data_IF_503440186528
#
_entry.id   IF_503440186528
#
_cell.length_a   1.000
_cell.length_b   1.000
_cell.length_c   1.000
_cell.angle_alpha   90.00
_cell.angle_beta   90.00
_cell.angle_gamma   90.00
#
_symmetry.space_group_name_H-M   'P 1'
#
loop_
_entity.id
_entity.type
_entity.pdbx_description
1 polymer ?
#
# COMPACT_ATOMS: atom_id res chain seq x y z
N UNK A 1 -13.34 7.96 -0.88
CA UNK A 1 -11.71 8.22 -1.05
C UNK A 1 -11.69 7.73 0.74
N UNK A 2 -11.05 6.53 0.85
CA UNK A 2 -10.24 6.18 2.51
C UNK A 2 -8.69 6.76 2.51
N UNK A 3 -8.53 6.76 3.64
CA UNK A 3 -7.15 7.39 3.73
C UNK A 3 -6.81 7.31 5.38
N UNK A 4 -6.83 5.19 5.90
CA UNK A 4 -6.89 5.54 7.14
C UNK A 4 -5.36 5.84 7.57
N UNK A 5 -4.77 5.54 6.87
CA UNK A 5 -2.84 5.61 6.55
C UNK A 5 -2.17 7.03 6.75
N UNK A 6 -2.99 8.44 6.61
CA UNK A 6 -2.72 9.05 6.08
C UNK A 6 -1.77 9.14 4.71
N UNK A 7 -2.13 8.35 4.07
CA UNK A 7 -1.08 7.97 2.72
C UNK A 7 -1.88 8.85 0.97
N UNK A 8 -2.75 9.28 1.21
CA UNK A 8 -2.97 10.30 0.43
C UNK A 8 -2.43 11.13 0.13
N UNK A 9 -1.79 11.70 -1.19
CA UNK A 9 -0.90 12.87 -1.48
C UNK A 9 -1.19 13.06 -3.26
N UNK A 10 -0.83 14.30 -3.28
CA UNK A 10 -1.15 15.10 -4.49
C UNK A 10 0.32 15.25 -5.19
N UNK A 11 0.22 14.54 -6.39
CA UNK A 11 1.36 15.07 -7.61
C UNK A 11 1.17 15.71 -8.54
N UNK A 12 1.68 17.21 -8.46
CA UNK A 12 1.29 18.38 -9.82
C UNK A 12 2.33 18.19 -10.41
N UNK A 13 2.21 18.33 -12.03
CA UNK A 13 2.39 18.06 -13.03
C UNK A 13 3.14 19.76 -13.84
N UNK A 14 4.43 19.85 -14.56
CA UNK A 14 4.77 20.99 -14.99
C UNK A 14 3.44 21.39 -16.35
N UNK A 15 2.53 20.53 -16.59
CA UNK A 15 1.52 20.84 -17.29
C UNK A 15 0.28 21.52 -16.67
N UNK A 16 0.42 21.53 -15.18
CA UNK A 16 -0.67 22.02 -14.53
C UNK A 16 -2.05 20.92 -13.65
N UNK A 17 -1.04 20.12 -14.55
CA UNK A 17 -2.44 18.70 -13.72
C UNK A 17 -2.17 18.18 -12.26
N UNK A 18 -3.34 18.03 -11.56
CA UNK A 18 -2.83 17.21 -10.28
C UNK A 18 -3.59 15.85 -10.31
N UNK A 19 -2.57 14.98 -10.26
CA UNK A 19 -3.25 13.86 -9.84
C UNK A 19 -2.75 12.90 -8.12
N UNK A 20 -3.92 11.88 -7.68
CA UNK A 20 -4.01 11.58 -6.46
C UNK A 20 -3.02 10.27 -6.34
N UNK A 21 -2.10 9.73 -5.60
CA UNK A 21 -2.15 8.93 -5.37
C UNK A 21 -1.68 8.23 -4.12
N UNK A 22 -1.71 7.26 -3.32
CA UNK A 22 -1.18 6.27 -2.35
C UNK A 22 0.14 6.42 -2.15
N UNK A 23 0.48 7.19 -0.99
CA UNK A 23 2.45 7.35 -0.53
C UNK A 23 2.79 6.04 0.42
N UNK A 24 3.51 5.48 -0.48
CA UNK A 24 4.45 4.51 0.39
C UNK A 24 5.25 4.89 1.40
N UNK A 25 5.87 6.04 0.68
CA UNK A 25 6.87 6.44 1.78
C UNK A 25 5.88 7.57 3.20
N UNK A 26 4.53 7.57 2.88
CA UNK A 26 4.23 8.43 3.97
C UNK A 26 3.61 6.89 4.44
N UNK A 27 3.54 6.26 4.27
CA UNK A 27 2.90 4.72 4.92
C UNK A 27 3.90 4.15 5.64
N UNK A 28 5.78 4.04 5.80
CA UNK A 28 6.44 3.96 5.79
C UNK A 28 6.70 4.96 7.37
N UNK A 29 6.65 6.15 7.23
CA UNK A 29 6.24 7.40 8.00
C UNK A 29 4.96 6.83 9.33
N UNK A 30 4.05 6.01 8.80
CA UNK A 30 3.24 5.83 9.63
C UNK A 30 3.28 4.04 10.44
N UNK A 31 4.89 3.87 10.58
CA UNK A 31 5.70 3.12 11.20
C UNK A 31 5.61 1.79 10.65
N UNK A 32 5.63 1.35 9.51
CA UNK A 32 6.06 0.36 8.73
C UNK A 32 7.17 0.14 7.91
N UNK A 33 7.80 -0.66 8.08
CA UNK A 33 9.60 -1.04 7.38
C UNK A 33 9.81 -1.45 6.05
N UNK A 34 9.35 -0.63 5.09
CA UNK A 34 9.12 -1.02 3.31
C UNK A 34 10.49 -0.92 2.91
N UNK A 35 11.64 -0.53 3.37
CA UNK A 35 13.09 -0.56 2.71
C UNK A 35 13.51 -1.68 2.07
N UNK A 36 13.01 -3.10 2.66
CA UNK A 36 13.40 -4.39 2.78
C UNK A 36 11.92 -5.40 1.74
N UNK A 37 10.97 -4.53 1.59
CA UNK A 37 10.24 -4.99 0.27
C UNK A 37 10.68 -5.36 -1.06
N UNK A 38 10.72 -6.17 -1.48
CA UNK A 38 10.97 -6.39 -3.05
C UNK A 38 10.12 -5.44 -3.74
N UNK A 39 10.59 -4.89 -5.37
CA UNK A 39 9.72 -3.78 -5.78
C UNK A 39 8.42 -4.49 -6.13
N UNK A 40 8.64 -5.88 -6.26
CA UNK A 40 7.18 -6.32 -6.90
C UNK A 40 6.12 -6.71 -5.98
N UNK A 41 6.52 -6.94 -4.11
CA UNK A 41 5.41 -6.45 -3.25
C UNK A 41 4.93 -5.12 -2.93
N UNK A 42 6.09 -3.87 -3.24
CA UNK A 42 5.48 -2.86 -3.24
C UNK A 42 4.41 -1.82 -4.07
N UNK A 43 4.33 -3.00 -5.27
CA UNK A 43 3.31 -2.63 -6.47
C UNK A 43 2.20 -2.98 -5.80
N UNK A 44 2.08 -4.50 -5.30
CA UNK A 44 0.96 -5.29 -4.83
C UNK A 44 0.41 -4.16 -3.66
N UNK A 45 1.29 -3.88 -2.28
CA UNK A 45 1.14 -3.22 -1.41
C UNK A 45 0.57 -1.73 -1.76
N UNK A 46 0.72 -1.16 -3.06
CA UNK A 46 0.06 0.12 -3.08
C UNK A 46 -1.07 -0.15 -3.66
N UNK A 47 -1.55 -1.10 -4.44
CA UNK A 47 -2.76 -1.60 -4.94
C UNK A 47 -3.72 -1.98 -3.79
N UNK A 48 -3.16 -2.65 -3.12
CA UNK A 48 -4.47 -3.13 -1.73
C UNK A 48 -4.51 -1.73 -0.75
N UNK A 49 -3.47 -0.75 -1.08
CA UNK A 49 -3.89 0.62 -0.16
C UNK A 49 -4.75 1.09 -0.89
N UNK A 50 -4.76 1.47 -1.86
CA UNK A 50 -5.59 2.05 -2.98
C UNK A 50 -6.51 1.98 -3.16
N UNK A 51 -7.21 0.69 -2.98
CA UNK A 51 -8.15 -0.32 -3.06
C UNK A 51 -9.15 -0.93 -1.75
N UNK A 52 -8.18 -0.62 -0.68
CA UNK A 52 -8.91 -0.88 0.77
C UNK A 52 -10.32 0.13 1.01
N UNK A 53 -10.81 -0.85 1.38
CA UNK A 53 -12.63 -1.06 1.68
C UNK A 53 -12.95 -1.94 3.03
N UNK A 54 -12.18 -1.95 3.92
CA UNK A 54 -13.15 -2.77 5.19
C UNK A 54 -13.81 -3.83 4.79
N UNK A 55 -14.26 -4.46 3.64
CA UNK A 55 -15.00 -5.56 3.25
C UNK A 55 -13.86 -6.54 2.69
N UNK A 56 -13.66 -6.15 1.46
CA UNK A 56 -12.47 -7.10 0.24
C UNK A 56 -11.30 -6.92 0.82
N UNK A 57 -10.86 -5.38 1.19
CA UNK A 57 -9.39 -5.02 1.47
C UNK A 57 -9.22 -4.40 2.84
N UNK A 58 -8.80 -5.68 3.74
CA UNK A 58 -8.86 -4.98 5.02
C UNK A 58 -7.36 -4.07 5.50
N UNK A 59 -7.32 -4.10 6.65
CA UNK A 59 -6.32 -3.70 7.36
C UNK A 59 -5.34 -4.61 7.73
N UNK A 60 -5.85 -5.66 7.39
CA UNK A 60 -4.73 -6.66 7.90
C UNK A 60 -4.30 -7.26 6.91
N UNK A 61 -4.60 -7.01 5.43
CA UNK A 61 -3.84 -7.57 4.07
C UNK A 61 -2.86 -6.20 3.82
N UNK A 62 -2.81 -5.32 4.49
CA UNK A 62 -2.27 -3.88 3.88
C UNK A 62 -0.53 -4.61 5.28
N UNK A 63 -1.13 -4.56 6.35
CA UNK A 63 -0.03 -5.03 7.51
C UNK A 63 0.97 -6.16 7.06
N UNK A 64 -0.37 -7.47 6.54
CA UNK A 64 0.91 -8.57 6.19
C UNK A 64 1.98 -8.50 4.59
N UNK A 65 1.39 -7.39 4.00
CA UNK A 65 1.98 -6.96 2.95
C UNK A 65 3.37 -6.02 3.42
N UNK A 66 3.29 -4.79 4.12
CA UNK A 66 3.74 -4.06 4.92
C UNK A 66 4.98 -5.21 5.76
N UNK A 67 4.70 -5.90 5.79
CA UNK A 67 5.65 -6.95 6.98
C UNK A 67 6.02 -7.95 6.80
N UNK A 68 5.76 -8.45 5.08
CA UNK A 68 6.49 -9.36 4.71
C UNK A 68 7.59 -9.59 4.72
N UNK A 69 7.54 -10.91 4.46
CA UNK A 69 9.10 -11.99 4.68
C UNK A 69 8.81 -13.07 3.62
N UNK A 70 10.13 -13.14 3.20
CA UNK A 70 10.21 -14.11 2.09
C UNK A 70 10.51 -15.74 2.63
N UNK A 71 10.55 -16.14 3.63
CA UNK A 71 10.48 -17.18 4.31
C UNK A 71 9.92 -17.34 5.35
N UNK A 72 8.82 -16.80 5.44
CA UNK A 72 7.59 -16.36 6.48
C UNK A 72 6.83 -18.10 5.80
N UNK A 73 5.48 -18.84 6.38
CA UNK A 73 4.90 -19.70 5.81
C UNK A 73 3.82 -18.98 5.64
N UNK A 74 3.44 -19.57 4.33
CA UNK A 74 2.64 -19.05 3.67
C UNK A 74 1.21 -19.77 3.49
N UNK A 75 0.35 -18.80 4.57
CA UNK A 75 -1.09 -19.68 5.06
C UNK A 75 -2.51 -18.72 4.56
N UNK A 76 -1.72 -17.34 4.09
CA UNK A 76 -2.90 -16.35 3.43
C UNK A 76 -2.76 -16.03 2.26
N UNK A 77 -4.14 -15.70 1.88
CA UNK A 77 -4.19 -15.17 0.53
C UNK A 77 -4.38 -13.79 0.80
N UNK A 78 -4.28 -12.87 -0.28
CA UNK A 78 -3.82 -11.26 -0.40
C UNK A 78 -4.66 -11.54 -1.88
N UNK A 79 -6.21 -10.43 -1.98
CA UNK A 79 -6.77 -9.95 -2.93
C UNK A 79 -6.10 -9.01 -3.82
N UNK A 80 -5.75 -9.41 -4.95
CA UNK A 80 -5.12 -8.14 -5.48
C UNK A 80 -6.28 -7.70 -6.74
N UNK A 81 -6.33 -6.69 -6.84
CA UNK A 81 -7.53 -6.00 -7.66
C UNK A 81 -6.65 -4.74 -8.73
N UNK A 82 -6.82 -5.07 -9.40
CA UNK A 82 -5.89 -4.04 -10.69
C UNK A 82 -6.82 -2.37 -10.74
#
# INVERSE_FOLDING_TARGET
MHNRFNTLSELSTKSGNSYKYYSLPKLAAAGFNLKKLPVSIRIVLEAVLRNYDDIKITEEHIKQLATWNATAERSDEIPFVV
#
